data_IF_119061642682
#
_entry.id   IF_119061642682
#
_cell.length_a   1.000
_cell.length_b   1.000
_cell.length_c   1.000
_cell.angle_alpha   90.00
_cell.angle_beta   90.00
_cell.angle_gamma   90.00
#
_symmetry.space_group_name_H-M   'P 1'
#
loop_
_entity.id
_entity.type
_entity.pdbx_description
1 polymer ?
#
# COMPACT_ATOMS: atom_id res chain seq x y z
N UNK A 1 -16.97 26.72 -9.87
CA UNK A 1 -18.25 27.08 -10.16
C UNK A 1 -19.06 28.75 -9.89
N UNK A 2 -18.31 29.34 -8.78
CA UNK A 2 -18.80 30.75 -8.85
C UNK A 2 -18.31 31.68 -9.97
N UNK A 3 -16.78 31.10 -10.57
CA UNK A 3 -16.28 32.33 -11.67
C UNK A 3 -17.18 31.71 -12.91
N UNK A 4 -17.91 30.69 -12.88
CA UNK A 4 -18.97 30.35 -14.04
C UNK A 4 -20.60 31.27 -13.92
N UNK A 5 -21.07 31.28 -12.96
CA UNK A 5 -21.93 31.82 -12.33
C UNK A 5 -21.36 33.53 -12.72
N UNK A 6 -20.43 33.48 -12.00
CA UNK A 6 -19.92 35.02 -12.75
C UNK A 6 -20.49 35.38 -14.26
N UNK A 7 -19.78 34.91 -14.67
CA UNK A 7 -19.17 35.29 -16.10
C UNK A 7 -20.72 34.98 -17.40
N UNK A 8 -21.55 34.10 -16.55
CA UNK A 8 -23.20 33.96 -16.80
C UNK A 8 -24.13 35.37 -16.77
N UNK A 9 -23.78 35.69 -15.96
CA UNK A 9 -24.41 37.60 -14.82
C UNK A 9 -23.98 38.45 -15.68
N UNK A 10 -22.98 38.26 -15.99
CA UNK A 10 -21.61 39.91 -16.74
C UNK A 10 -22.84 39.80 -18.04
N UNK A 11 -22.81 38.05 -18.60
CA UNK A 11 -23.08 38.05 -20.12
C UNK A 11 -24.78 38.75 -20.26
N UNK A 12 -25.58 38.46 -18.99
CA UNK A 12 -26.83 39.03 -19.26
C UNK A 12 -27.28 40.57 -19.24
N UNK A 13 -26.37 41.22 -18.24
CA UNK A 13 -25.54 42.73 -18.11
C UNK A 13 -25.54 43.74 -19.46
N UNK A 14 -24.61 42.63 -20.35
CA UNK A 14 -24.23 43.39 -21.50
C UNK A 14 -25.27 43.43 -22.67
N UNK A 15 -26.26 42.03 -22.55
CA UNK A 15 -27.31 41.99 -23.25
C UNK A 15 -28.19 43.18 -22.91
N UNK A 16 -28.78 43.07 -21.22
CA UNK A 16 -29.83 44.32 -21.03
C UNK A 16 -28.98 45.65 -21.41
N UNK A 17 -27.51 46.12 -21.27
CA UNK A 17 -27.61 47.09 -21.60
C UNK A 17 -27.45 47.21 -23.25
N UNK A 18 -27.40 46.02 -24.24
CA UNK A 18 -27.90 46.51 -25.77
C UNK A 18 -28.66 46.55 -25.83
N UNK A 19 -29.93 46.21 -25.14
CA UNK A 19 -31.31 46.25 -25.59
C UNK A 19 -32.03 47.69 -24.63
N UNK A 20 -31.04 48.23 -23.99
CA UNK A 20 -31.29 49.75 -23.40
C UNK A 20 -30.88 50.70 -24.36
N UNK A 21 -29.75 50.56 -25.09
CA UNK A 21 -28.75 51.20 -26.13
C UNK A 21 -30.31 51.27 -27.74
N UNK A 22 -30.81 50.47 -27.54
CA UNK A 22 -31.50 50.15 -28.70
C UNK A 22 -32.93 50.51 -28.59
N UNK A 23 -33.52 51.02 -27.17
CA UNK A 23 -34.83 51.17 -26.99
C UNK A 23 -34.75 52.54 -27.07
N UNK A 24 -33.40 53.27 -26.47
CA UNK A 24 -33.12 54.86 -26.59
C UNK A 24 -33.29 55.28 -28.01
N UNK A 25 -32.00 54.44 -29.03
CA UNK A 25 -31.99 55.11 -30.27
C UNK A 25 -33.30 55.15 -30.87
N UNK A 26 -34.56 54.33 -30.60
CA UNK A 26 -35.53 53.85 -31.33
C UNK A 26 -36.60 55.47 -31.15
N UNK A 27 -36.39 55.76 -29.87
CA UNK A 27 -36.74 56.84 -28.93
C UNK A 27 -36.52 58.47 -29.09
N UNK A 28 -35.09 58.13 -30.08
CA UNK A 28 -34.13 59.38 -30.81
C UNK A 28 -34.85 59.60 -32.05
N UNK A 29 -35.38 58.48 -32.46
CA UNK A 29 -35.84 58.45 -34.26
C UNK A 29 -37.40 59.30 -34.25
N UNK A 30 -38.26 58.52 -33.15
CA UNK A 30 -39.62 59.65 -33.29
C UNK A 30 -39.81 60.68 -32.93
N UNK A 31 -39.10 61.46 -32.39
CA UNK A 31 -38.79 62.81 -32.32
C UNK A 31 -38.21 63.70 -32.89
N UNK A 32 -37.02 63.24 -33.94
CA UNK A 32 -36.35 64.41 -35.03
C UNK A 32 -37.19 64.44 -36.12
N UNK A 33 -37.88 66.01 -36.17
CA UNK A 33 -38.01 66.30 -37.42
C UNK A 33 -37.03 66.10 -39.07
N UNK A 34 -37.48 65.07 -39.91
CA UNK A 34 -37.18 65.44 -41.08
C UNK A 34 -35.51 66.15 -41.96
N UNK A 35 -34.74 64.84 -41.52
CA UNK A 35 -33.83 64.50 -42.12
C UNK A 35 -33.81 63.41 -42.78
N UNK A 36 -35.07 62.88 -44.18
CA UNK A 36 -34.85 61.75 -44.19
C UNK A 36 -33.43 60.38 -44.21
N UNK A 37 -32.99 61.11 -44.69
CA UNK A 37 -31.33 60.25 -45.01
C UNK A 37 -30.74 60.20 -43.18
N UNK A 38 -31.12 60.72 -42.22
CA UNK A 38 -30.33 60.28 -41.19
C UNK A 38 -31.62 59.51 -40.54
N UNK A 39 -32.79 59.64 -40.53
CA UNK A 39 -33.90 58.40 -40.36
C UNK A 39 -33.62 56.97 -40.77
N UNK A 40 -32.95 57.07 -41.93
CA UNK A 40 -32.73 56.08 -43.44
C UNK A 40 -31.60 55.39 -42.59
N UNK A 41 -30.28 56.23 -41.69
CA UNK A 41 -29.18 55.41 -41.33
C UNK A 41 -29.25 54.99 -40.01
N UNK A 42 -29.94 55.65 -39.43
CA UNK A 42 -30.58 55.08 -37.88
C UNK A 42 -31.82 53.88 -38.28
N UNK A 43 -32.17 53.75 -39.14
CA UNK A 43 -32.91 52.13 -39.45
C UNK A 43 -31.78 50.93 -39.66
N UNK A 44 -30.70 51.33 -40.54
CA UNK A 44 -30.15 50.96 -40.84
C UNK A 44 -29.34 50.16 -39.60
N UNK A 45 -28.71 51.10 -38.34
CA UNK A 45 -28.28 50.56 -37.77
C UNK A 45 -28.61 50.01 -36.96
N UNK A 46 -29.90 50.23 -36.08
CA UNK A 46 -30.88 49.80 -35.66
C UNK A 46 -30.95 48.32 -36.20
N UNK A 47 -31.60 47.83 -37.13
CA UNK A 47 -31.51 46.67 -38.34
C UNK A 47 -30.06 45.85 -38.07
N UNK A 48 -28.89 46.39 -38.10
CA UNK A 48 -28.10 45.82 -37.61
C UNK A 48 -27.38 45.49 -35.96
N UNK A 49 -28.15 46.22 -35.20
CA UNK A 49 -27.94 46.30 -33.77
C UNK A 49 -29.11 44.67 -33.49
N UNK A 50 -30.27 44.53 -34.41
CA UNK A 50 -31.02 43.61 -33.81
C UNK A 50 -30.62 42.22 -33.90
N UNK A 51 -29.74 42.26 -35.28
CA UNK A 51 -29.54 40.95 -36.21
C UNK A 51 -27.95 40.21 -34.84
N UNK A 52 -27.38 41.26 -34.57
CA UNK A 52 -26.55 41.12 -33.72
C UNK A 52 -26.85 40.52 -32.29
N UNK A 53 -27.83 41.13 -31.53
CA UNK A 53 -28.30 40.76 -30.92
C UNK A 53 -28.80 39.28 -30.72
N UNK A 54 -29.71 39.55 -31.84
CA UNK A 54 -30.30 37.59 -32.65
C UNK A 54 -29.35 36.87 -32.12
N UNK A 55 -27.72 37.20 -32.83
CA UNK A 55 -27.16 36.11 -33.05
C UNK A 55 -26.13 36.12 -30.94
N UNK A 56 -26.19 37.09 -30.79
CA UNK A 56 -25.98 36.92 -29.34
C UNK A 56 -26.51 36.03 -27.93
N UNK A 57 -27.74 36.03 -28.30
CA UNK A 57 -29.14 34.74 -27.86
C UNK A 57 -29.05 33.98 -28.71
N UNK A 58 -28.49 33.92 -29.44
CA UNK A 58 -28.29 32.39 -29.98
C UNK A 58 -27.25 31.69 -29.08
N UNK A 59 -25.96 32.80 -29.05
CA UNK A 59 -24.73 32.10 -28.61
C UNK A 59 -24.86 31.74 -26.86
N UNK A 60 -25.73 32.87 -26.28
CA UNK A 60 -26.11 32.54 -24.89
C UNK A 60 -26.59 30.93 -24.86
N UNK A 61 -27.90 30.79 -25.32
CA UNK A 61 -28.80 29.71 -25.45
C UNK A 61 -27.81 28.39 -26.20
N UNK A 62 -27.22 28.29 -26.75
CA UNK A 62 -25.84 27.59 -26.93
C UNK A 62 -24.91 27.01 -25.88
N UNK A 63 -24.30 28.01 -24.97
CA UNK A 63 -23.35 28.28 -23.60
C UNK A 63 -24.47 27.93 -22.50
N UNK A 64 -25.70 28.29 -22.43
CA UNK A 64 -26.51 27.63 -21.22
C UNK A 64 -26.84 25.64 -21.63
N UNK A 65 -26.90 25.73 -22.79
CA UNK A 65 -26.97 24.12 -22.96
C UNK A 65 -25.46 23.11 -22.91
N UNK A 66 -24.46 23.65 -23.38
CA UNK A 66 -23.39 23.25 -23.07
C UNK A 66 -22.96 23.01 -21.49
N UNK A 67 -23.35 24.46 -20.73
CA UNK A 67 -22.81 24.10 -19.16
C UNK A 67 -23.99 23.32 -18.84
N UNK A 68 -25.14 23.20 -18.75
CA UNK A 68 -25.91 22.14 -18.28
C UNK A 68 -25.47 20.30 -19.38
N UNK A 69 -24.93 20.53 -19.75
CA UNK A 69 -24.54 19.18 -20.39
C UNK A 69 -23.02 18.92 -19.29
N UNK A 70 -22.27 19.79 -19.02
CA UNK A 70 -21.08 19.70 -18.75
C UNK A 70 -21.46 19.44 -16.91
N UNK A 71 -22.52 19.96 -16.11
CA UNK A 71 -22.66 20.04 -14.93
C UNK A 71 -23.18 18.43 -14.97
N UNK A 72 -23.95 17.93 -15.54
CA UNK A 72 -24.44 16.92 -15.70
C UNK A 72 -23.19 15.86 -15.89
N UNK A 73 -22.40 15.81 -16.36
CA UNK A 73 -21.34 14.99 -16.87
C UNK A 73 -20.09 15.19 -15.61
N UNK A 74 -19.82 16.64 -15.44
CA UNK A 74 -19.45 16.48 -14.02
C UNK A 74 -20.00 15.82 -12.69
N UNK A 75 -20.96 16.16 -12.32
CA UNK A 75 -21.49 15.10 -11.46
C UNK A 75 -21.46 13.60 -11.58
N UNK A 76 -22.06 12.95 -12.84
CA UNK A 76 -21.48 11.87 -13.17
C UNK A 76 -20.26 11.31 -12.88
N UNK A 77 -19.20 11.96 -13.54
CA UNK A 77 -18.20 11.84 -13.08
C UNK A 77 -16.98 11.75 -11.73
N UNK A 78 -17.84 12.67 -10.69
CA UNK A 78 -17.51 12.56 -9.20
C UNK A 78 -18.29 11.85 -9.16
N UNK A 79 -19.73 11.27 -9.01
CA UNK A 79 -19.99 10.09 -8.17
C UNK A 79 -19.34 9.02 -8.93
N UNK A 80 -18.96 8.36 -10.36
CA UNK A 80 -18.12 7.15 -10.60
C UNK A 80 -16.90 7.59 -9.54
N UNK A 81 -16.07 8.19 -9.69
CA UNK A 81 -14.84 8.33 -9.08
C UNK A 81 -15.07 8.39 -7.42
N UNK A 82 -15.71 8.75 -6.58
CA UNK A 82 -16.13 8.61 -5.30
C UNK A 82 -16.40 7.03 -5.28
N UNK A 83 -17.48 6.15 -6.13
CA UNK A 83 -17.93 4.91 -6.35
C UNK A 83 -16.29 3.92 -6.72
N UNK A 84 -15.37 4.61 -7.62
CA UNK A 84 -14.03 3.91 -7.59
C UNK A 84 -12.91 3.93 -6.48
N UNK A 85 -13.11 5.18 -5.78
CA UNK A 85 -12.10 4.85 -4.73
C UNK A 85 -12.56 4.56 -3.64
N UNK A 86 -13.54 3.99 -3.41
CA UNK A 86 -14.42 3.55 -2.27
C UNK A 86 -14.25 1.52 -2.42
N UNK A 87 -14.05 1.55 -3.84
CA UNK A 87 -13.95 0.32 -4.42
C UNK A 87 -12.34 0.16 -4.33
N UNK A 88 -11.37 0.90 -4.55
CA UNK A 88 -9.81 1.13 -4.33
C UNK A 88 -9.33 0.72 -2.99
N UNK A 89 -10.22 1.40 -1.76
CA UNK A 89 -9.78 1.78 -0.44
C UNK A 89 -10.44 0.10 0.30
N UNK A 90 -11.56 -0.39 -0.35
CA UNK A 90 -11.74 -1.83 0.10
C UNK A 90 -10.95 -3.15 -0.39
N UNK A 91 -10.81 -2.91 -1.40
CA UNK A 91 -9.28 -3.72 -1.85
C UNK A 91 -7.91 -3.83 -1.27
N UNK A 92 -7.63 -2.58 -1.07
CA UNK A 92 -6.54 -2.17 -0.65
C UNK A 92 -6.11 -3.05 1.20
N UNK A 93 -7.36 -2.82 1.76
CA UNK A 93 -7.48 -3.21 3.02
C UNK A 93 -7.62 -5.08 3.19
N UNK A 94 -8.63 -5.13 2.27
CA UNK A 94 -8.48 -6.92 1.73
C UNK A 94 -7.09 -7.63 1.29
N UNK A 95 -6.68 -6.66 0.89
CA UNK A 95 -4.95 -7.12 0.51
C UNK A 95 -4.11 -6.87 1.32
N UNK A 96 -4.10 -5.84 3.04
CA UNK A 96 -3.38 -5.83 3.43
C UNK A 96 -3.62 -7.08 4.86
N UNK A 97 -4.81 -7.35 4.80
CA UNK A 97 -5.46 -8.67 5.59
C UNK A 97 -5.03 -9.72 5.04
N UNK A 98 -4.69 -10.03 3.74
CA UNK A 98 -4.34 -11.41 3.06
C UNK A 98 -3.07 -11.38 2.68
N UNK A 99 -2.59 -10.75 3.28
CA UNK A 99 -1.21 -10.39 3.05
C UNK A 99 -0.49 -10.32 4.74
N UNK A 100 -1.13 -9.74 5.61
CA UNK A 100 -0.92 -10.21 6.74
C UNK A 100 -1.48 -12.25 7.77
N UNK A 101 -2.37 -12.50 6.71
CA UNK A 101 -2.50 -13.65 7.36
C UNK A 101 -1.81 -14.82 6.19
N UNK A 102 -1.54 -14.26 4.74
CA UNK A 102 -0.38 -15.13 4.25
C UNK A 102 0.89 -15.27 5.19
N UNK A 103 1.59 -14.16 5.43
CA UNK A 103 2.71 -14.09 6.36
C UNK A 103 2.95 -15.15 8.33
N UNK A 104 1.37 -14.93 8.17
CA UNK A 104 1.03 -15.66 9.44
C UNK A 104 1.12 -17.41 9.39
N UNK A 105 0.84 -17.50 8.00
CA UNK A 105 0.53 -18.68 7.80
C UNK A 105 1.34 -19.55 6.72
N UNK A 106 2.71 -18.70 6.52
CA UNK A 106 4.17 -19.00 6.00
C UNK A 106 5.27 -19.29 7.21
N UNK A 107 4.92 -18.99 7.93
CA UNK A 107 5.44 -19.46 9.44
C UNK A 107 5.69 -21.02 9.46
N UNK A 108 6.91 -21.39 9.35
CA UNK A 108 7.31 -23.08 9.34
C UNK A 108 7.22 -23.19 10.80
N UNK A 109 6.84 -24.27 10.85
CA UNK A 109 6.46 -24.69 12.21
C UNK A 109 7.78 -25.82 12.18
N UNK A 110 8.72 -26.46 13.58
CA UNK A 110 9.86 -27.00 13.98
C UNK A 110 8.72 -28.00 15.07
N UNK A 111 8.92 -29.36 14.53
CA UNK A 111 8.30 -30.36 15.53
C UNK A 111 9.78 -31.25 16.17
N UNK A 112 8.87 -32.03 17.06
CA UNK A 112 10.35 -32.86 17.25
C UNK A 112 11.40 -32.65 17.26
N UNK A 113 11.53 -31.44 18.60
CA UNK A 113 12.76 -30.62 18.65
C UNK A 113 13.87 -31.53 19.66
N UNK A 114 14.84 -32.62 19.85
CA UNK A 114 15.71 -32.72 20.38
C UNK A 114 16.64 -32.09 20.92
N UNK A 115 16.95 -32.38 22.45
CA UNK A 115 18.35 -31.99 22.16
C UNK A 115 19.02 -32.86 22.91
N UNK A 116 20.75 -33.06 22.46
CA UNK A 116 21.42 -34.53 23.34
C UNK A 116 22.78 -33.89 23.12
N UNK A 117 23.00 -34.34 24.09
CA UNK A 117 24.13 -33.98 24.56
C UNK A 117 25.14 -35.30 23.91
N UNK A 118 26.54 -35.16 23.15
CA UNK A 118 27.10 -35.25 22.13
C UNK A 118 28.90 -35.59 22.25
N UNK A 119 29.55 -36.49 22.18
CA UNK A 119 30.86 -36.86 22.76
C UNK A 119 31.10 -36.92 21.32
N UNK A 120 32.69 -36.56 20.82
CA UNK A 120 33.06 -36.60 19.55
C UNK A 120 34.35 -37.29 20.03
N UNK A 121 34.41 -38.70 19.34
CA UNK A 121 36.00 -39.83 20.01
C UNK A 121 36.72 -39.42 19.28
N UNK A 122 38.01 -39.85 18.85
CA UNK A 122 38.99 -39.77 18.50
C UNK A 122 38.93 -39.73 17.20
N UNK A 123 37.98 -40.89 16.65
CA UNK A 123 37.95 -41.50 15.54
C UNK A 123 36.74 -39.79 14.70
N UNK A 124 36.34 -38.97 15.18
CA UNK A 124 35.03 -38.20 15.17
C UNK A 124 33.80 -38.58 14.74
N UNK A 125 33.80 -39.78 15.45
CA UNK A 125 32.29 -40.12 15.81
C UNK A 125 31.89 -39.68 16.66
N UNK A 126 30.40 -38.88 16.50
CA UNK A 126 29.39 -38.71 17.45
C UNK A 126 28.96 -39.79 18.20
N UNK A 127 28.87 -39.60 19.37
CA UNK A 127 27.91 -40.44 19.97
C UNK A 127 27.66 -40.08 21.46
N UNK A 128 25.89 -40.40 21.63
CA UNK A 128 25.27 -39.55 22.82
C UNK A 128 25.66 -39.63 24.20
N UNK A 129 25.97 -38.79 24.79
CA UNK A 129 26.05 -39.26 26.62
C UNK A 129 25.06 -38.46 27.40
N UNK A 130 24.61 -39.04 28.59
CA UNK A 130 23.84 -38.44 29.72
C UNK A 130 24.59 -37.40 30.00
N UNK A 131 25.77 -38.16 30.38
CA UNK A 131 27.20 -37.28 31.58
C UNK A 131 27.51 -35.97 31.11
N UNK A 132 27.46 -34.49 31.99
CA UNK A 132 27.81 -33.26 31.16
C UNK A 132 29.16 -33.59 31.20
N UNK A 133 29.71 -33.90 31.99
CA UNK A 133 31.50 -33.97 32.22
C UNK A 133 31.88 -34.84 30.53
N UNK A 134 31.22 -35.81 30.07
CA UNK A 134 31.63 -36.11 29.19
C UNK A 134 31.54 -35.56 27.80
N UNK A 135 30.20 -34.81 27.68
CA UNK A 135 30.07 -34.23 26.31
C UNK A 135 30.88 -32.97 26.14
N UNK A 136 30.88 -32.79 24.75
CA UNK A 136 31.82 -31.79 23.89
C UNK A 136 30.62 -31.12 23.40
N UNK A 137 29.63 -31.38 22.84
CA UNK A 137 28.68 -30.32 22.20
C UNK A 137 27.02 -31.27 22.47
N UNK A 138 26.68 -30.34 22.27
CA UNK A 138 24.86 -30.05 22.40
C UNK A 138 24.43 -30.01 20.86
N UNK A 139 24.02 -31.13 20.28
CA UNK A 139 22.87 -31.79 18.99
C UNK A 139 21.32 -31.21 19.47
N UNK A 140 21.24 -30.43 18.55
CA UNK A 140 19.58 -30.19 18.53
C UNK A 140 19.43 -30.30 17.06
N UNK A 141 17.84 -31.60 16.88
CA UNK A 141 17.55 -31.97 15.99
C UNK A 141 15.86 -31.89 16.08
N UNK A 142 15.61 -31.56 15.18
CA UNK A 142 14.03 -31.23 14.67
C UNK A 142 13.40 -31.12 13.15
N UNK A 143 12.56 -31.23 13.29
CA UNK A 143 11.76 -31.76 12.14
C UNK A 143 11.04 -30.04 11.21
N UNK A 144 11.43 -29.49 10.31
CA UNK A 144 10.08 -28.58 10.20
C UNK A 144 9.25 -29.08 9.08
N UNK A 145 8.16 -28.97 9.20
CA UNK A 145 6.37 -29.37 9.72
C UNK A 145 6.19 -28.92 7.57
N UNK A 146 5.61 -29.38 6.81
CA UNK A 146 5.49 -29.52 5.58
C UNK A 146 4.27 -28.32 5.45
N UNK A 147 4.58 -26.97 4.37
CA UNK A 147 3.43 -26.08 4.47
C UNK A 147 3.62 -25.47 3.02
N UNK A 148 2.37 -25.80 2.61
CA UNK A 148 2.51 -25.37 0.93
C UNK A 148 2.42 -23.90 0.87
N UNK A 149 2.21 -22.67 2.12
CA UNK A 149 1.93 -21.25 1.83
C UNK A 149 3.29 -21.00 2.41
N UNK A 150 4.09 -21.61 2.74
CA UNK A 150 5.88 -21.12 2.94
C UNK A 150 6.54 -21.19 1.90
N UNK A 151 7.26 -20.06 1.21
CA UNK A 151 8.18 -19.88 0.05
C UNK A 151 9.17 -20.85 -0.03
N UNK A 152 9.06 -22.33 -0.80
CA UNK A 152 10.54 -22.81 -0.92
C UNK A 152 12.12 -21.90 -0.93
N UNK A 153 12.81 -23.01 -1.39
CA UNK A 153 14.22 -22.39 -1.31
C UNK A 153 15.07 -22.62 0.09
N UNK A 154 16.14 -21.70 -0.23
CA UNK A 154 17.27 -21.12 0.94
C UNK A 154 17.06 -20.76 1.85
N UNK A 155 17.10 -21.50 3.04
CA UNK A 155 16.54 -20.84 4.16
C UNK A 155 17.79 -20.89 5.53
N UNK A 156 17.93 -20.10 6.16
CA UNK A 156 18.91 -19.88 7.28
C UNK A 156 17.64 -20.08 8.39
N UNK A 157 18.39 -20.97 9.38
CA UNK A 157 18.23 -21.59 10.52
C UNK A 157 18.38 -21.14 11.89
N UNK A 158 18.56 -21.16 12.62
CA UNK A 158 19.25 -20.44 14.09
C UNK A 158 18.94 -21.47 15.50
N UNK A 159 19.65 -21.78 16.05
CA UNK A 159 19.46 -22.76 17.28
C UNK A 159 19.93 -21.54 18.10
N UNK A 160 19.44 -21.74 19.83
CA UNK A 160 19.46 -20.76 20.49
C UNK A 160 19.88 -21.91 21.88
N UNK A 161 20.71 -22.51 22.65
CA UNK A 161 20.78 -23.37 23.81
C UNK A 161 21.38 -22.74 24.69
N UNK A 162 20.57 -22.46 25.69
CA UNK A 162 20.99 -21.90 26.78
C UNK A 162 20.85 -23.34 28.53
N UNK A 163 22.25 -23.19 28.93
CA UNK A 163 22.30 -23.67 29.76
C UNK A 163 21.36 -23.57 31.43
N UNK A 164 21.63 -24.23 32.34
CA UNK A 164 20.89 -24.02 33.56
C UNK A 164 21.25 -23.02 34.23
N UNK A 165 22.45 -22.27 33.66
CA UNK A 165 22.91 -21.14 34.67
C UNK A 165 22.45 -19.70 33.91
N UNK A 166 21.66 -20.04 32.78
CA UNK A 166 20.98 -18.90 32.03
C UNK A 166 22.49 -18.59 30.91
N UNK A 167 23.13 -19.23 30.43
CA UNK A 167 24.39 -19.02 29.28
C UNK A 167 23.92 -19.31 28.59
N UNK A 168 24.19 -18.58 27.45
CA UNK A 168 24.33 -18.77 25.92
C UNK A 168 25.35 -19.83 25.84
N UNK A 169 24.94 -21.08 24.78
CA UNK A 169 26.60 -21.98 24.17
C UNK A 169 26.51 -21.41 23.07
N UNK A 170 27.60 -21.86 21.87
CA UNK A 170 27.94 -21.39 21.02
C UNK A 170 28.84 -20.71 20.44
N UNK A 171 28.79 -19.94 19.55
CA UNK A 171 28.97 -19.14 18.91
C UNK A 171 28.77 -17.61 19.63
N UNK A 172 27.38 -17.39 19.93
CA UNK A 172 26.98 -15.75 20.36
C UNK A 172 26.77 -14.85 19.55
N UNK A 173 26.51 -15.10 18.41
CA UNK A 173 26.83 -14.23 17.38
C UNK A 173 24.87 -13.23 17.27
N UNK A 174 24.85 -12.39 16.98
CA UNK A 174 23.86 -11.66 17.62
C UNK A 174 23.59 -10.89 15.95
N UNK A 175 22.23 -11.44 15.46
CA UNK A 175 21.39 -10.95 14.66
C UNK A 175 20.43 -9.72 14.60
N UNK A 176 20.40 -8.73 13.88
CA UNK A 176 19.67 -7.75 13.63
C UNK A 176 18.52 -8.02 12.94
N UNK A 177 17.55 -8.23 13.82
CA UNK A 177 15.86 -8.58 12.94
C UNK A 177 14.96 -7.27 13.26
N UNK A 178 13.88 -7.45 12.33
CA UNK A 178 12.69 -5.85 11.77
C UNK A 178 12.19 -6.25 13.60
N UNK A 179 12.11 -7.56 13.92
CA UNK A 179 11.09 -7.66 15.53
C UNK A 179 12.59 -7.39 16.47
N UNK A 180 13.45 -7.10 16.40
CA UNK A 180 14.69 -6.98 17.38
C UNK A 180 15.87 -8.37 17.34
N UNK A 181 16.54 -7.69 18.15
CA UNK A 181 18.32 -8.62 18.60
C UNK A 181 18.12 -10.22 18.82
N UNK A 182 18.29 -10.85 18.09
CA UNK A 182 18.19 -12.29 18.28
C UNK A 182 19.85 -12.37 18.68
N UNK A 183 20.27 -12.84 19.94
CA UNK A 183 21.83 -13.70 19.87
C UNK A 183 21.35 -15.36 19.84
N UNK A 184 22.13 -15.98 18.74
CA UNK A 184 22.35 -17.17 18.37
C UNK A 184 23.26 -17.95 18.92
N UNK A 185 22.98 -19.56 19.10
CA UNK A 185 24.27 -20.56 19.06
C UNK A 185 24.60 -21.17 18.00
N UNK A 186 23.89 -21.55 16.98
CA UNK A 186 24.42 -21.92 16.26
C UNK A 186 23.96 -21.32 14.58
N UNK A 187 23.97 -21.46 13.36
CA UNK A 187 23.32 -21.08 12.38
C UNK A 187 23.70 -22.67 11.59
N UNK A 188 22.20 -22.90 10.70
CA UNK A 188 22.55 -23.46 9.40
C UNK A 188 21.83 -23.08 8.05
N UNK A 189 22.08 -23.62 7.02
CA UNK A 189 21.64 -23.19 5.75
C UNK A 189 21.11 -24.52 5.39
N UNK A 190 19.96 -24.66 5.09
CA UNK A 190 18.91 -26.12 4.24
C UNK A 190 18.16 -25.21 3.08
N UNK A 191 17.31 -26.24 2.27
CA UNK A 191 16.58 -25.97 1.30
C UNK A 191 15.37 -26.75 1.61
N UNK A 192 14.36 -25.93 1.48
CA UNK A 192 13.41 -26.09 1.66
C UNK A 192 12.10 -26.23 0.83
N UNK A 193 12.06 -27.51 0.86
CA UNK A 193 10.91 -27.58 -0.60
C UNK A 193 8.96 -27.79 -0.44
N UNK A 194 8.93 -27.05 0.53
CA UNK A 194 7.34 -27.55 1.06
C UNK A 194 7.20 -28.37 1.94
N UNK A 195 7.53 -29.69 1.88
CA UNK A 195 7.62 -31.01 2.36
C UNK A 195 8.36 -30.80 4.10
N UNK A 196 8.58 -32.00 4.65
CA UNK A 196 9.03 -32.82 6.00
C UNK A 196 10.58 -32.62 5.83
N UNK A 197 11.05 -31.74 6.99
CA UNK A 197 12.53 -31.44 6.72
C UNK A 197 13.30 -32.15 7.89
N UNK A 198 13.95 -33.01 7.92
CA UNK A 198 15.05 -33.25 8.92
C UNK A 198 16.10 -32.12 8.92
N UNK A 199 16.22 -31.20 10.44
CA UNK A 199 17.72 -30.71 10.34
C UNK A 199 18.40 -31.34 11.46
N UNK A 200 19.68 -31.48 11.64
CA UNK A 200 20.67 -31.49 13.05
C UNK A 200 21.33 -30.33 13.11
N UNK A 201 21.63 -29.75 14.08
CA UNK A 201 22.25 -28.60 13.84
C UNK A 201 23.57 -28.93 15.37
N UNK A 202 24.55 -28.97 15.31
CA UNK A 202 26.14 -28.93 16.62
C UNK A 202 26.19 -27.94 17.24
N UNK A 203 25.83 -27.60 18.47
CA UNK A 203 26.27 -26.26 19.13
C UNK A 203 27.50 -26.51 19.89
N UNK A 204 28.50 -25.81 19.63
CA UNK A 204 29.59 -25.62 20.48
C UNK A 204 29.56 -25.28 22.14
N UNK A 205 30.34 -26.06 22.85
CA UNK A 205 30.45 -25.60 23.98
C UNK A 205 31.33 -25.21 24.64
N UNK A 206 31.80 -24.63 25.75
CA UNK A 206 33.10 -25.01 26.55
C UNK A 206 33.06 -26.10 27.66
N UNK A 207 33.98 -26.42 28.30
CA UNK A 207 33.60 -27.42 29.45
C UNK A 207 32.99 -27.14 30.14
N UNK A 208 33.35 -25.54 30.76
CA UNK A 208 32.82 -24.93 31.78
C UNK A 208 31.09 -24.82 31.78
N UNK A 209 30.47 -24.65 30.79
CA UNK A 209 29.55 -24.24 29.84
C UNK A 209 28.25 -25.54 30.43
N UNK A 210 29.36 -26.42 30.01
CA UNK A 210 28.36 -28.10 29.57
C UNK A 210 28.47 -28.45 31.72
N UNK A 211 27.44 -28.50 32.27
CA UNK A 211 26.59 -28.23 33.23
C UNK A 211 25.47 -29.26 33.61
N UNK A 212 25.63 -30.00 34.48
CA UNK A 212 24.19 -30.49 34.65
C UNK A 212 23.10 -29.97 35.13
N UNK A 213 22.21 -30.28 34.69
CA UNK A 213 20.69 -29.09 34.82
C UNK A 213 19.88 -29.53 33.27
N UNK A 214 18.77 -29.10 33.01
CA UNK A 214 17.70 -28.47 32.12
C UNK A 214 18.38 -27.47 31.60
N UNK A 215 18.36 -27.78 29.91
CA UNK A 215 18.99 -27.03 28.83
C UNK A 215 17.40 -26.17 27.86
N UNK A 216 17.33 -25.21 28.00
CA UNK A 216 16.48 -24.69 26.88
C UNK A 216 16.64 -24.22 25.47
N UNK A 217 16.25 -25.07 24.72
CA UNK A 217 16.69 -25.14 23.19
C UNK A 217 15.39 -24.38 22.41
N UNK A 218 15.63 -23.48 21.41
CA UNK A 218 14.47 -22.61 20.83
C UNK A 218 15.46 -22.46 19.39
N UNK A 219 14.55 -22.58 18.52
CA UNK A 219 14.26 -22.86 16.99
C UNK A 219 14.35 -21.70 16.69
N UNK A 220 14.59 -21.11 15.30
CA UNK A 220 13.90 -19.47 14.70
C UNK A 220 14.31 -19.70 13.29
N UNK A 221 13.75 -19.37 12.81
CA UNK A 221 13.76 -19.40 10.82
C UNK A 221 14.15 -17.74 11.01
N UNK A 222 15.10 -17.53 9.99
CA UNK A 222 15.92 -16.08 10.05
C UNK A 222 15.23 -15.20 8.97
N UNK A 223 13.63 -15.48 8.97
CA UNK A 223 12.44 -14.06 8.81
C UNK A 223 11.73 -13.99 9.96
N UNK A 224 11.20 -14.18 10.96
CA UNK A 224 10.17 -14.20 11.63
C UNK A 224 9.86 -14.97 12.99
N UNK A 225 10.39 -14.76 14.39
CA UNK A 225 9.90 -15.54 15.38
C UNK A 225 8.35 -16.31 15.65
#
# INVERSE_FOLDING_TARGET
>A
YDEVIQDNELKDKDLLAARERIEVLLDSVKDAEANVALIERYKAEVGRLKQERRLLFKKADSLIAANQRLIVQNDSTTNALNETIQVVDSVSESNLALSERLERGAALKATDLRGEAVIIRNSGKIVDTRRSSRADKVRACFTLAPNAIAEAGDRILYVQVINPKNNLLGDKETLELEAGNLTYSAATKVFYENDELDVCMLVNASDIDLIEGRYIINVFDGIRQ
#
